data_IF_427905923772
#
_entry.id   IF_427905923772
#
_cell.length_a   1.000
_cell.length_b   1.000
_cell.length_c   1.000
_cell.angle_alpha   90.00
_cell.angle_beta   90.00
_cell.angle_gamma   90.00
#
_symmetry.space_group_name_H-M   'P 1'
#
loop_
_entity.id
_entity.type
_entity.pdbx_description
1 polymer ?
#
# COMPACT_ATOMS: atom_id res chain seq x y z
N UNK A 1 -7.61 -9.80 -8.44
CA UNK A 1 -8.59 -10.06 -6.80
C UNK A 1 -6.82 -9.18 -6.17
N UNK A 2 -7.71 -8.17 -5.20
CA UNK A 2 -6.30 -7.82 -4.12
C UNK A 2 -7.36 -7.95 -2.66
N UNK A 3 -6.65 -8.57 -2.17
CA UNK A 3 -7.54 -9.16 -0.73
C UNK A 3 -8.53 -9.74 -0.49
N UNK A 4 -8.98 -11.11 -1.74
CA UNK A 4 -10.04 -11.42 -2.04
C UNK A 4 -11.06 -10.77 -2.52
N UNK A 5 -10.97 -8.82 -2.82
CA UNK A 5 -12.01 -8.52 -3.59
C UNK A 5 -11.43 -8.51 -4.95
N UNK A 6 -12.11 -8.36 -6.11
CA UNK A 6 -12.21 -8.08 -7.53
C UNK A 6 -12.24 -6.63 -7.72
N UNK A 7 -11.23 -6.43 -8.63
CA UNK A 7 -10.70 -5.21 -9.26
C UNK A 7 -10.09 -5.49 -10.51
N UNK A 8 -10.71 -4.35 -11.89
CA UNK A 8 -9.94 -3.83 -12.64
C UNK A 8 -8.48 -3.59 -12.52
N UNK A 9 -7.83 -4.02 -13.60
CA UNK A 9 -6.81 -3.19 -14.20
C UNK A 9 -6.35 -2.68 -15.85
N UNK A 10 -6.04 -1.77 -16.59
CA UNK A 10 -5.48 -1.92 -17.66
C UNK A 10 -4.24 -2.91 -18.02
N UNK A 11 -3.81 -3.87 -18.58
CA UNK A 11 -2.49 -3.86 -18.68
C UNK A 11 -1.89 -3.53 -19.37
N UNK A 12 -0.50 -3.40 -18.94
CA UNK A 12 0.27 -2.14 -19.32
C UNK A 12 1.38 -2.87 -20.49
N UNK A 13 1.34 -4.05 -21.29
CA UNK A 13 1.73 -4.43 -22.41
C UNK A 13 2.90 -5.69 -22.05
N UNK A 14 3.26 -6.37 -22.93
CA UNK A 14 4.23 -7.62 -22.90
C UNK A 14 5.62 -7.10 -22.81
N UNK A 15 5.93 -6.02 -23.25
CA UNK A 15 7.76 -5.46 -22.59
C UNK A 15 7.75 -5.52 -20.81
N UNK A 16 6.80 -4.94 -20.33
CA UNK A 16 6.51 -4.37 -19.17
C UNK A 16 6.40 -5.98 -18.15
N UNK A 17 5.80 -6.86 -19.03
CA UNK A 17 5.41 -8.25 -18.41
C UNK A 17 6.81 -8.96 -18.58
N UNK A 18 7.60 -8.93 -19.57
CA UNK A 18 8.85 -9.71 -19.92
C UNK A 18 9.78 -9.23 -18.58
N UNK A 19 9.51 -7.89 -18.70
CA UNK A 19 10.78 -7.09 -17.56
C UNK A 19 10.50 -7.68 -16.72
N UNK A 20 9.45 -7.57 -15.81
CA UNK A 20 9.05 -8.29 -13.85
C UNK A 20 9.11 -9.75 -14.32
N UNK A 21 8.99 -10.22 -15.18
CA UNK A 21 8.72 -11.70 -15.39
C UNK A 21 10.49 -12.17 -15.07
N UNK A 22 10.88 -11.80 -16.00
CA UNK A 22 12.51 -11.89 -15.83
C UNK A 22 13.62 -11.35 -14.95
N UNK A 23 13.04 -10.07 -14.22
CA UNK A 23 13.71 -9.81 -12.94
C UNK A 23 13.48 -10.40 -11.77
N UNK A 24 12.15 -10.83 -11.23
CA UNK A 24 11.75 -11.68 -10.53
C UNK A 24 12.37 -12.72 -10.29
N UNK A 25 12.50 -13.60 -11.73
CA UNK A 25 12.68 -14.90 -12.16
C UNK A 25 12.02 -15.75 -11.60
N UNK A 26 10.20 -15.74 -12.28
CA UNK A 26 9.20 -16.35 -11.47
C UNK A 26 8.88 -16.56 -12.89
N UNK A 27 7.34 -17.24 -12.52
CA UNK A 27 5.76 -17.38 -13.37
C UNK A 27 6.08 -15.98 -13.87
N UNK A 28 4.88 -16.22 -14.92
CA UNK A 28 4.20 -15.08 -16.15
C UNK A 28 3.73 -13.83 -14.79
N UNK A 29 4.35 -12.83 -14.95
CA UNK A 29 3.36 -11.55 -14.45
C UNK A 29 2.77 -10.31 -15.18
N UNK A 30 2.09 -10.54 -15.08
CA UNK A 30 0.93 -8.86 -15.84
C UNK A 30 1.32 -7.66 -14.86
N UNK A 31 1.84 -6.31 -15.40
CA UNK A 31 1.78 -5.23 -14.35
C UNK A 31 0.29 -4.75 -15.56
N UNK A 32 -0.63 -4.18 -14.61
CA UNK A 32 -1.96 -3.46 -14.76
C UNK A 32 -1.80 -2.32 -13.80
N UNK A 33 -2.22 -1.41 -14.46
CA UNK A 33 -2.79 0.15 -14.06
C UNK A 33 -3.91 0.45 -13.75
N UNK A 34 -4.59 1.19 -12.52
CA UNK A 34 -5.82 1.63 -12.50
C UNK A 34 -6.42 3.05 -13.09
N UNK A 35 -7.37 2.61 -13.79
CA UNK A 35 -8.01 3.71 -14.79
C UNK A 35 -8.94 4.85 -13.87
N UNK A 36 -9.12 5.79 -13.76
CA UNK A 36 -10.46 6.59 -12.92
C UNK A 36 -12.34 6.22 -13.72
N UNK A 37 -12.06 5.88 -14.79
CA UNK A 37 -13.33 5.20 -15.45
C UNK A 37 -13.31 3.67 -14.84
N UNK A 38 -12.52 3.21 -14.05
CA UNK A 38 -12.72 1.63 -13.18
C UNK A 38 -14.00 2.13 -12.31
N UNK A 39 -13.57 1.02 -11.73
CA UNK A 39 -15.05 0.62 -10.39
C UNK A 39 -13.76 0.48 -9.51
N UNK A 40 -13.64 1.16 -8.09
CA UNK A 40 -12.62 1.47 -7.15
C UNK A 40 -13.33 0.47 -5.98
N UNK A 41 -12.49 -0.48 -5.13
CA UNK A 41 -12.42 -1.06 -4.10
C UNK A 41 -13.42 0.01 -3.33
N UNK A 42 -13.85 -0.44 -2.13
CA UNK A 42 -14.31 0.65 -0.92
C UNK A 42 -13.52 -0.09 0.40
N UNK A 43 -12.94 0.94 1.00
CA UNK A 43 -12.19 0.86 2.01
C UNK A 43 -12.89 0.00 3.15
N UNK A 44 -14.91 0.34 2.92
CA UNK A 44 -15.51 -0.34 4.14
C UNK A 44 -15.64 -1.67 4.09
N UNK A 45 -15.56 -2.30 2.87
CA UNK A 45 -15.63 -3.39 2.38
C UNK A 45 -14.21 -4.00 3.08
N UNK A 46 -13.16 -3.93 3.63
CA UNK A 46 -12.29 -4.58 4.41
C UNK A 46 -12.68 -3.65 5.26
N UNK A 47 -12.74 -2.62 6.36
CA UNK A 47 -12.53 -2.28 7.86
C UNK A 47 -13.90 -1.10 7.82
N UNK A 48 -14.82 -1.76 8.28
CA UNK A 48 -16.39 -1.45 8.71
C UNK A 48 -16.42 0.15 9.12
N UNK A 49 -14.87 0.57 9.82
CA UNK A 49 -15.23 1.69 9.93
C UNK A 49 -15.19 3.57 9.14
N UNK A 50 -14.47 2.67 8.20
CA UNK A 50 -14.52 3.60 6.52
C UNK A 50 -15.84 4.08 6.18
N UNK A 51 -15.74 5.32 5.72
CA UNK A 51 -17.40 5.51 5.19
C UNK A 51 -17.13 4.91 3.88
N UNK A 52 -18.85 5.16 3.24
CA UNK A 52 -18.90 4.01 2.07
C UNK A 52 -18.77 4.93 0.84
N UNK A 53 -18.43 6.11 0.92
CA UNK A 53 -17.42 7.27 -0.42
C UNK A 53 -15.68 6.59 0.01
N UNK A 54 -15.26 6.19 0.87
CA UNK A 54 -13.88 6.06 0.75
C UNK A 54 -13.45 4.84 0.04
N UNK A 55 -12.74 5.20 -1.46
CA UNK A 55 -12.34 4.63 -2.27
C UNK A 55 -10.91 4.30 -2.44
N UNK A 56 -10.46 3.12 -2.92
CA UNK A 56 -9.27 3.05 -3.07
C UNK A 56 -8.45 2.49 -4.25
N UNK A 57 -7.76 2.11 -5.22
CA UNK A 57 -7.40 0.72 -6.10
C UNK A 57 -6.96 -0.47 -5.26
N UNK A 58 -5.34 -0.23 -5.41
CA UNK A 58 -4.54 -1.76 -5.27
C UNK A 58 -3.82 -1.51 -3.56
N UNK A 59 -4.04 -0.50 -2.89
CA UNK A 59 -3.62 -0.28 -1.67
C UNK A 59 -4.49 -1.30 -0.53
N UNK A 60 -3.76 -2.06 0.51
CA UNK A 60 -4.71 -2.66 1.23
C UNK A 60 -5.96 -2.67 1.73
N UNK A 61 -6.19 -1.59 2.21
CA UNK A 61 -7.64 -1.09 2.89
C UNK A 61 -7.54 0.55 3.24
N UNK A 62 -6.63 1.59 3.39
CA UNK A 62 -6.73 2.87 3.77
C UNK A 62 -6.49 3.93 2.70
N UNK A 63 -6.66 4.57 2.01
CA UNK A 63 -6.23 5.42 0.95
C UNK A 63 -5.09 6.05 1.61
N UNK A 64 -4.93 6.24 2.94
CA UNK A 64 -3.47 6.73 3.48
C UNK A 64 -3.08 6.11 4.59
N UNK A 65 -1.72 6.10 5.17
CA UNK A 65 -1.57 5.70 6.06
C UNK A 65 -0.16 6.80 6.31
N UNK A 66 -0.22 7.40 7.82
CA UNK A 66 0.24 7.85 8.77
C UNK A 66 1.59 7.49 9.68
N UNK A 67 2.32 7.72 9.71
CA UNK A 67 3.31 7.26 10.78
C UNK A 67 4.31 8.58 11.28
N UNK A 68 4.42 8.74 13.18
CA UNK A 68 5.47 9.62 13.05
C UNK A 68 7.08 8.78 13.01
N UNK A 69 7.95 10.42 13.28
CA UNK A 69 9.39 9.91 12.96
C UNK A 69 9.36 9.06 14.85
N UNK A 70 8.85 9.85 15.55
CA UNK A 70 8.98 9.34 17.05
C UNK A 70 8.23 8.07 17.35
N UNK A 71 7.38 7.65 16.66
CA UNK A 71 6.90 5.90 16.81
C UNK A 71 8.13 5.49 16.67
N UNK A 72 8.55 5.73 15.33
CA UNK A 72 9.76 4.80 14.52
C UNK A 72 10.63 4.59 15.71
N UNK A 73 11.22 5.84 15.71
CA UNK A 73 12.24 5.74 17.02
C UNK A 73 12.64 5.16 18.13
N UNK A 74 10.82 5.19 18.82
CA UNK A 74 10.36 4.38 20.06
C UNK A 74 10.55 3.06 19.70
N UNK A 75 9.66 2.30 18.75
CA UNK A 75 9.90 1.03 17.98
C UNK A 75 11.30 0.48 18.21
N UNK A 76 12.44 1.34 17.15
CA UNK A 76 13.66 1.06 17.14
C UNK A 76 14.51 1.16 18.13
N UNK A 77 14.45 1.83 19.73
CA UNK A 77 14.44 0.86 21.00
C UNK A 77 14.90 0.12 21.41
N UNK A 78 13.49 -0.69 20.67
CA UNK A 78 12.91 -2.25 20.99
C UNK A 78 13.72 -3.30 20.39
N UNK A 79 14.19 -2.71 19.28
CA UNK A 79 15.14 -3.98 18.07
C UNK A 79 16.48 -3.90 17.94
N UNK A 80 17.19 -5.24 18.62
CA UNK A 80 18.02 -5.33 18.10
C UNK A 80 18.68 -4.99 16.23
N UNK A 81 18.62 -4.87 15.73
CA UNK A 81 18.18 -4.93 14.14
C UNK A 81 17.29 -3.50 13.58
N UNK A 82 17.81 -2.26 14.17
CA UNK A 82 16.96 -0.66 13.72
C UNK A 82 16.20 -0.94 12.19
N UNK A 83 15.10 -0.78 12.38
CA UNK A 83 14.14 -0.66 10.80
C UNK A 83 14.11 0.99 10.42
N UNK A 84 13.95 0.87 8.97
CA UNK A 84 13.33 2.29 8.48
C UNK A 84 12.26 2.82 8.17
N UNK A 85 11.86 4.17 8.22
CA UNK A 85 10.36 4.02 7.30
C UNK A 85 9.87 3.39 6.37
N UNK A 86 10.57 2.95 5.90
CA UNK A 86 10.48 1.99 4.33
C UNK A 86 9.86 0.52 4.63
N UNK A 87 10.15 0.50 5.41
CA UNK A 87 9.96 -0.86 5.90
C UNK A 87 7.84 -0.64 5.96
N UNK A 88 7.86 0.04 6.59
CA UNK A 88 6.01 0.20 7.20
C UNK A 88 5.10 0.92 6.17
N UNK A 89 6.18 1.81 5.13
CA UNK A 89 5.38 2.42 3.69
C UNK A 89 4.62 3.49 4.04
N UNK A 90 4.73 4.11 4.86
CA UNK A 90 3.15 5.22 5.19
C UNK A 90 3.30 6.51 4.08
N UNK A 91 2.19 7.16 3.10
CA UNK A 91 2.16 7.86 3.02
C UNK A 91 2.77 9.38 3.33
N UNK A 92 2.31 9.50 4.27
CA UNK A 92 2.66 10.58 5.06
C UNK A 92 3.30 10.56 6.31
N UNK A 93 4.79 11.35 6.71
CA UNK A 93 5.86 10.89 7.93
C UNK A 93 5.48 12.29 8.54
N UNK A 94 5.02 12.30 10.21
CA UNK A 94 5.01 13.52 10.64
C UNK A 94 6.50 13.41 11.38
N UNK A 95 6.80 14.78 12.26
CA UNK A 95 7.49 15.36 13.17
C UNK A 95 7.01 15.77 13.66
N UNK A 96 8.03 16.25 14.93
CA UNK A 96 7.84 17.23 16.03
C UNK A 96 6.39 16.67 16.71
N UNK A 97 6.42 15.88 17.27
CA UNK A 97 5.30 14.92 17.60
C UNK A 97 5.64 14.01 18.81
N UNK A 98 4.97 13.84 19.99
CA UNK A 98 5.44 12.65 20.85
C UNK A 98 5.03 11.20 20.36
N UNK A 99 5.64 10.42 20.46
CA UNK A 99 5.34 8.66 19.97
C UNK A 99 4.13 8.49 20.02
N UNK A 100 3.58 8.04 18.81
CA UNK A 100 2.32 7.12 18.85
C UNK A 100 0.96 8.22 19.15
N UNK A 101 1.39 9.86 18.70
CA UNK A 101 0.41 10.50 19.00
C UNK A 101 -0.15 10.75 17.59
N UNK A 102 0.19 10.70 16.36
CA UNK A 102 -0.63 10.60 15.04
C UNK A 102 -1.71 9.82 15.07
#
# INVERSE_FOLDING_TARGET
RVFGLDIQGRDCGDEVAQWITTFLNSEPYRLVHFEPSMVPRKSKDVINLFRTTDEVAYPDCSPVLILSEASLEDLNTRLEKKVKIQNFRPNILVTDCSAFEE
#
